data_IF_322483547311
#
_entry.id   IF_322483547311
#
_cell.length_a   1.000
_cell.length_b   1.000
_cell.length_c   1.000
_cell.angle_alpha   90.00
_cell.angle_beta   90.00
_cell.angle_gamma   90.00
#
_symmetry.space_group_name_H-M   'P 1'
#
loop_
_entity.id
_entity.type
_entity.pdbx_description
1 polymer ?
#
# COMPACT_ATOMS: atom_id res chain seq x y z
N UNK A 1 -21.99 16.70 -9.24
CA UNK A 1 -20.31 16.82 -10.43
C UNK A 1 -19.60 15.67 -9.24
N UNK A 2 -19.03 14.86 -9.82
CA UNK A 2 -17.95 14.43 -9.25
C UNK A 2 -16.74 14.48 -10.03
N UNK A 3 -15.93 15.74 -8.98
CA UNK A 3 -14.82 16.49 -9.62
C UNK A 3 -13.52 15.46 -9.13
N UNK A 4 -12.87 15.67 -10.65
CA UNK A 4 -11.65 14.90 -10.63
C UNK A 4 -10.63 15.31 -9.18
N UNK A 5 -10.61 14.01 -8.22
CA UNK A 5 -9.80 14.30 -7.39
C UNK A 5 -8.79 13.36 -7.61
N UNK A 6 -7.69 13.37 -6.68
CA UNK A 6 -6.69 12.97 -6.39
C UNK A 6 -6.43 11.65 -5.10
N UNK A 7 -7.76 12.17 -4.59
CA UNK A 7 -7.72 11.42 -3.13
C UNK A 7 -7.69 10.14 -3.31
N UNK A 8 -8.82 9.46 -4.09
CA UNK A 8 -8.41 8.29 -3.99
C UNK A 8 -6.74 7.36 -4.25
N UNK A 9 -5.86 8.18 -4.89
CA UNK A 9 -4.46 7.71 -5.40
C UNK A 9 -3.76 8.11 -3.86
N UNK A 10 -3.90 9.26 -3.64
CA UNK A 10 -3.08 9.93 -2.00
C UNK A 10 -3.40 8.93 -0.88
N UNK A 11 -5.26 8.15 -1.09
CA UNK A 11 -5.07 7.37 0.02
C UNK A 11 -4.54 5.79 -0.57
N UNK A 12 -4.26 5.29 -1.63
CA UNK A 12 -3.77 3.86 -2.03
C UNK A 12 -2.44 4.50 -1.15
N UNK A 13 -1.55 5.53 -1.37
CA UNK A 13 0.01 6.02 -1.35
C UNK A 13 0.14 5.90 0.39
N UNK A 14 -1.03 6.89 0.54
CA UNK A 14 -1.09 6.64 2.44
C UNK A 14 -1.17 5.51 3.29
N UNK A 15 -1.65 4.46 2.57
CA UNK A 15 -1.80 3.08 3.20
C UNK A 15 -0.93 2.40 2.66
N UNK A 16 -0.34 2.52 1.88
CA UNK A 16 1.26 1.58 1.58
C UNK A 16 2.19 2.12 2.67
N UNK A 17 2.44 3.73 3.10
CA UNK A 17 3.21 4.06 4.22
C UNK A 17 3.40 3.85 5.20
N UNK A 18 1.32 3.69 5.87
CA UNK A 18 1.25 3.13 7.01
C UNK A 18 1.44 1.91 7.00
N UNK A 19 1.17 0.79 6.51
CA UNK A 19 1.52 -0.26 6.40
C UNK A 19 2.92 -1.08 6.44
N UNK A 20 3.91 -0.38 5.83
CA UNK A 20 4.83 -1.30 5.16
C UNK A 20 6.13 0.20 5.84
N UNK A 21 6.45 -0.54 7.34
CA UNK A 21 7.55 -0.10 7.86
C UNK A 21 9.32 0.90 7.01
N UNK A 22 9.48 0.06 6.34
CA UNK A 22 10.41 0.78 5.36
C UNK A 22 10.02 1.99 4.29
N UNK A 23 8.60 2.40 4.45
CA UNK A 23 8.08 3.51 3.75
C UNK A 23 6.99 4.13 4.43
N UNK A 24 7.35 4.26 5.93
CA UNK A 24 6.27 4.88 7.11
C UNK A 24 7.72 6.03 7.10
N UNK A 25 6.77 7.47 7.83
CA UNK A 25 7.23 8.33 8.14
C UNK A 25 7.84 8.05 9.74
N UNK A 26 9.38 9.12 9.63
CA UNK A 26 9.60 8.80 11.12
C UNK A 26 8.60 9.57 12.17
N UNK A 27 8.78 8.21 13.08
CA UNK A 27 7.88 8.57 14.32
C UNK A 27 8.71 9.81 15.43
N UNK A 28 8.20 11.02 15.43
CA UNK A 28 8.43 11.98 16.02
C UNK A 28 7.82 11.57 17.81
N UNK A 29 8.63 10.94 19.05
CA UNK A 29 8.19 10.99 19.96
C UNK A 29 8.83 12.30 21.48
N UNK A 30 8.14 12.51 21.72
CA UNK A 30 9.06 13.68 22.77
C UNK A 30 10.18 13.23 23.71
N UNK A 31 10.66 11.71 23.61
CA UNK A 31 11.48 11.74 24.06
C UNK A 31 12.97 11.34 23.23
N UNK A 32 12.24 11.55 21.84
CA UNK A 32 13.16 10.99 20.98
C UNK A 32 14.41 12.26 20.71
N UNK A 33 14.02 13.31 21.48
CA UNK A 33 14.75 13.88 21.27
C UNK A 33 15.23 14.83 19.78
N UNK A 34 14.05 15.01 18.67
CA UNK A 34 13.99 14.73 17.34
C UNK A 34 14.76 13.79 16.51
N UNK A 35 15.56 12.77 17.38
CA UNK A 35 15.80 11.62 15.74
C UNK A 35 14.49 11.11 15.27
N UNK A 36 14.71 11.08 14.27
CA UNK A 36 14.04 10.58 12.93
C UNK A 36 14.85 9.56 12.60
N UNK A 37 15.77 9.53 12.27
CA UNK A 37 16.55 8.36 11.27
C UNK A 37 17.15 7.49 11.91
N UNK A 38 15.93 6.15 12.14
CA UNK A 38 16.61 4.61 12.98
C UNK A 38 17.20 3.46 12.25
N UNK A 39 17.23 2.54 12.69
CA UNK A 39 17.54 1.41 11.82
C UNK A 39 16.87 1.04 10.29
N UNK A 40 15.29 1.21 11.11
CA UNK A 40 14.30 0.52 10.03
C UNK A 40 14.26 1.54 9.08
N UNK A 41 14.71 2.74 8.12
CA UNK A 41 14.96 3.37 6.93
C UNK A 41 16.07 3.65 6.23
N UNK A 42 16.72 2.73 6.38
CA UNK A 42 18.25 2.20 5.69
C UNK A 42 17.33 1.26 5.24
N UNK A 43 16.92 1.62 3.72
CA UNK A 43 16.49 0.40 2.30
C UNK A 43 17.54 0.45 1.55
N UNK A 44 17.43 -0.54 0.78
CA UNK A 44 17.95 -1.11 -0.44
C UNK A 44 16.67 -0.40 -1.59
N UNK A 45 16.81 0.33 -2.24
CA UNK A 45 15.94 0.71 -3.05
C UNK A 45 15.26 -0.86 -3.95
N UNK A 46 15.73 -1.59 -4.41
CA UNK A 46 15.32 -2.59 -5.17
C UNK A 46 14.45 -3.56 -4.22
N UNK A 47 14.54 -3.35 -2.80
CA UNK A 47 13.54 -4.02 -1.81
C UNK A 47 12.39 -3.49 -2.11
N UNK A 48 12.46 -2.14 -1.66
CA UNK A 48 11.48 -0.92 -1.50
C UNK A 48 10.78 -1.15 -2.88
N UNK A 49 11.33 -1.20 -4.13
CA UNK A 49 10.61 -1.71 -5.11
C UNK A 49 9.65 -2.68 -5.39
N UNK A 50 10.44 -4.05 -5.08
CA UNK A 50 9.79 -5.55 -4.48
C UNK A 50 8.53 -5.33 -4.17
N UNK A 51 8.39 -4.59 -2.47
CA UNK A 51 7.08 -4.61 -1.67
C UNK A 51 6.47 -3.61 -2.84
N UNK A 52 6.61 -2.72 -3.02
CA UNK A 52 5.41 -1.63 -3.50
C UNK A 52 4.63 -2.59 -4.88
N UNK A 53 5.35 -3.59 -5.67
CA UNK A 53 5.15 -4.34 -6.27
C UNK A 53 4.12 -5.33 -6.13
N UNK A 54 4.04 -5.77 -4.49
CA UNK A 54 3.50 -6.66 -4.35
C UNK A 54 2.60 -6.46 -3.60
N UNK A 55 2.59 -5.33 -2.66
CA UNK A 55 1.71 -4.27 -1.97
C UNK A 55 0.14 -3.96 -3.28
N UNK A 56 0.64 -3.26 -4.09
CA UNK A 56 0.20 -2.73 -5.41
C UNK A 56 -0.74 -4.49 -6.02
N UNK A 57 -0.10 -5.75 -6.25
CA UNK A 57 -0.69 -6.47 -6.53
C UNK A 57 -2.14 -6.84 -5.49
N UNK A 58 -1.81 -6.92 -4.28
CA UNK A 58 -2.15 -7.63 -3.30
C UNK A 58 -3.63 -6.77 -3.21
N UNK A 59 -3.79 -5.33 -3.32
CA UNK A 59 -4.60 -4.47 -3.16
C UNK A 59 -5.73 -4.24 -4.52
N UNK A 60 -5.50 -4.32 -5.54
CA UNK A 60 -5.48 -4.54 -7.20
C UNK A 60 -6.45 -6.14 -6.76
N UNK A 61 -6.09 -7.01 -6.67
CA UNK A 61 -6.43 -8.75 -7.17
C UNK A 61 -7.07 -9.53 -5.93
N UNK A 62 -6.25 -9.04 -4.48
CA UNK A 62 -6.89 -9.84 -3.47
C UNK A 62 -8.11 -9.29 -2.72
N UNK A 63 -7.58 -7.91 -2.15
CA UNK A 63 -8.14 -7.52 -1.23
C UNK A 63 -9.76 -6.36 -1.31
N UNK A 64 -10.86 -7.25 -1.43
CA UNK A 64 -11.82 -6.62 -1.25
C UNK A 64 -12.05 -5.66 -0.76
N UNK A 65 -12.78 -4.69 -1.26
CA UNK A 65 -13.37 -3.56 -0.33
C UNK A 65 -14.66 -3.61 0.26
N UNK A 66 -15.70 -2.62 0.58
CA UNK A 66 -16.75 -2.67 1.46
C UNK A 66 -17.89 -3.16 0.23
N UNK A 67 -17.82 -3.06 -1.29
CA UNK A 67 -18.60 -3.47 -2.19
C UNK A 67 -18.57 -5.34 -2.72
N UNK A 68 -17.37 -5.90 -1.78
CA UNK A 68 -16.50 -7.46 -2.16
C UNK A 68 -15.83 -7.90 -3.38
N UNK A 69 -15.92 -6.40 -4.22
CA UNK A 69 -14.63 -6.54 -5.39
C UNK A 69 -13.60 -5.32 -4.79
N UNK A 70 -12.36 -6.11 -5.77
CA UNK A 70 -11.30 -5.40 -6.05
C UNK A 70 -11.34 -4.53 -6.74
N UNK A 71 -10.53 -3.40 -7.01
CA UNK A 71 -10.09 -2.78 -7.76
C UNK A 71 -10.31 -3.07 -9.21
N UNK A 72 -9.00 -4.39 -9.35
CA UNK A 72 -9.45 -5.50 -10.60
C UNK A 72 -10.60 -5.30 -11.27
N UNK A 73 -11.40 -6.01 -10.44
CA UNK A 73 -12.94 -6.30 -10.78
C UNK A 73 -14.02 -5.09 -11.42
N UNK A 74 -13.70 -4.19 -10.67
CA UNK A 74 -14.47 -3.35 -11.00
C UNK A 74 -14.16 -2.24 -12.65
N UNK A 75 -12.89 -2.46 -12.59
CA UNK A 75 -12.34 -1.65 -14.14
C UNK A 75 -12.93 -3.06 -15.45
N UNK A 76 -13.49 -4.64 -14.54
CA UNK A 76 -13.17 -5.15 -15.48
C UNK A 76 -12.18 -6.19 -16.00
N UNK A 77 -11.37 -5.72 -15.38
CA UNK A 77 -9.73 -6.93 -15.75
C UNK A 77 -9.87 -8.04 -15.07
N UNK A 78 -10.62 -8.13 -14.16
CA UNK A 78 -10.51 -9.72 -12.87
C UNK A 78 -12.05 -9.93 -12.79
N UNK A 79 -12.32 -11.39 -13.20
CA UNK A 79 -14.18 -12.09 -12.91
C UNK A 79 -14.37 -12.42 -11.45
N UNK A 80 -12.63 -12.37 -10.79
CA UNK A 80 -13.33 -12.47 -9.37
C UNK A 80 -11.69 -12.41 -8.55
N UNK A 81 -11.49 -12.10 -7.00
CA UNK A 81 -10.44 -11.96 -6.64
C UNK A 81 -9.63 -13.50 -6.74
N UNK A 82 -8.32 -12.98 -6.44
CA UNK A 82 -7.41 -13.97 -6.35
C UNK A 82 -7.05 -14.06 -4.45
N UNK A 83 -7.07 -15.70 -4.41
CA UNK A 83 -6.80 -16.23 -3.21
C UNK A 83 -5.57 -16.71 -2.91
N UNK A 84 -4.78 -16.72 -1.63
CA UNK A 84 -3.78 -16.90 -1.10
C UNK A 84 -3.67 -18.77 -2.15
N UNK A 85 -4.18 -19.38 -2.14
CA UNK A 85 -4.13 -20.62 -2.56
C UNK A 85 -3.64 -20.66 -4.36
N UNK A 86 -4.31 -19.50 -5.00
CA UNK A 86 -4.00 -19.16 -6.49
C UNK A 86 -2.13 -18.83 -6.47
N UNK A 87 -1.45 -18.40 -5.84
CA UNK A 87 -0.39 -18.12 -5.71
C UNK A 87 0.83 -19.46 -5.26
N UNK A 88 0.38 -20.28 -4.68
CA UNK A 88 1.62 -21.65 -4.66
C UNK A 88 1.10 -22.39 -5.55
#
# INVERSE_FOLDING_TARGET
>A
MRLATLRSVDSYFHRFRSNVRFASRPQVSTNSHGRTWGRHHLYDPVILSKLVEIYRFYHNWMEPGVDRKTPAMRIGLAKGRIYERDLL
#
